data_IF_343567269006
#
_entry.id   IF_343567269006
#
_cell.length_a   1.000
_cell.length_b   1.000
_cell.length_c   1.000
_cell.angle_alpha   90.00
_cell.angle_beta   90.00
_cell.angle_gamma   90.00
#
_symmetry.space_group_name_H-M   'P 1'
#
loop_
_entity.id
_entity.type
_entity.pdbx_description
1 polymer ?
#
# COMPACT_ATOMS: atom_id res chain seq x y z
N UNK A 1 -1.02 28.97 -4.39
CA UNK A 1 -1.74 27.45 -3.98
C UNK A 1 -0.87 26.55 -4.57
N UNK A 2 0.08 26.24 -3.95
CA UNK A 2 0.73 24.69 -3.84
C UNK A 2 -0.19 23.78 -4.02
N UNK A 3 0.16 23.05 -4.91
CA UNK A 3 -0.91 21.53 -5.68
C UNK A 3 -0.25 20.92 -4.36
N UNK A 4 -1.29 20.14 -3.36
CA UNK A 4 -1.36 19.15 -2.54
C UNK A 4 -0.22 18.10 -2.94
N UNK A 5 -0.16 17.44 -3.99
CA UNK A 5 0.21 16.52 -4.69
C UNK A 5 1.55 16.81 -4.79
N UNK A 6 2.51 18.02 -5.03
CA UNK A 6 3.66 18.18 -5.00
C UNK A 6 4.49 17.79 -3.96
N UNK A 7 3.68 17.69 -2.41
CA UNK A 7 4.65 17.52 -1.73
C UNK A 7 4.76 16.06 -1.47
N UNK A 8 3.40 15.35 -1.53
CA UNK A 8 3.42 13.96 -1.83
C UNK A 8 4.59 13.02 -2.88
N UNK A 9 4.10 13.37 -4.04
CA UNK A 9 5.09 13.12 -4.96
C UNK A 9 6.82 13.03 -4.55
N UNK A 10 7.52 14.27 -4.23
CA UNK A 10 8.59 14.64 -3.41
C UNK A 10 8.89 13.62 -2.44
N UNK A 11 7.51 12.90 -1.43
CA UNK A 11 8.09 12.05 -0.26
C UNK A 11 7.98 10.22 -1.27
N UNK A 12 7.57 10.41 -2.09
CA UNK A 12 7.04 8.81 -2.46
C UNK A 12 8.61 8.40 -3.16
N UNK A 13 9.35 9.30 -3.76
CA UNK A 13 10.33 9.16 -4.87
C UNK A 13 11.65 9.10 -3.63
N UNK A 14 11.72 9.34 -2.43
CA UNK A 14 12.47 9.03 -1.19
C UNK A 14 12.43 7.45 -0.74
N UNK A 15 11.60 7.04 -0.87
CA UNK A 15 11.06 5.55 0.21
C UNK A 15 11.53 4.42 -0.90
N UNK A 16 11.78 3.39 -0.24
CA UNK A 16 11.80 1.77 -1.00
C UNK A 16 10.95 0.83 -0.46
N UNK A 17 10.25 0.73 -1.29
CA UNK A 17 9.16 0.04 -1.81
C UNK A 17 8.95 -1.29 -0.68
N UNK A 18 10.31 -1.91 -0.85
CA UNK A 18 10.58 -3.48 -0.52
C UNK A 18 10.50 -2.96 1.03
N UNK A 19 11.45 -1.87 1.27
CA UNK A 19 10.89 -1.52 2.93
C UNK A 19 9.87 -1.84 3.72
N UNK A 20 8.44 -1.16 3.23
CA UNK A 20 7.38 -0.75 3.62
C UNK A 20 6.54 -1.96 3.80
N UNK A 21 5.85 -1.46 4.92
CA UNK A 21 4.30 -3.01 5.10
C UNK A 21 4.64 -4.09 5.55
N UNK A 22 6.38 -4.18 5.75
CA UNK A 22 6.58 -5.41 6.53
C UNK A 22 6.20 -6.00 7.72
N UNK A 23 5.57 -5.40 8.71
CA UNK A 23 5.01 -5.28 9.95
C UNK A 23 3.93 -5.28 10.05
N UNK A 24 3.24 -5.44 11.12
CA UNK A 24 1.39 -5.23 11.26
C UNK A 24 1.60 -3.56 11.34
N UNK A 25 0.28 -2.97 10.03
CA UNK A 25 -0.41 -1.66 10.15
C UNK A 25 -0.54 -0.54 11.52
N UNK A 26 0.31 0.15 12.14
CA UNK A 26 -0.25 0.23 13.61
C UNK A 26 -0.65 2.06 13.31
N UNK A 27 -1.88 2.82 13.21
CA UNK A 27 -2.00 4.42 12.83
C UNK A 27 -0.33 4.73 14.38
N UNK A 28 -0.90 4.38 15.62
CA UNK A 28 0.52 5.30 16.07
C UNK A 28 1.95 4.92 15.89
N UNK A 29 2.46 4.00 15.08
CA UNK A 29 3.60 3.57 15.09
C UNK A 29 3.88 3.98 13.45
N UNK A 30 2.96 3.71 12.67
CA UNK A 30 3.19 4.18 10.95
C UNK A 30 3.73 5.44 10.43
N UNK A 31 2.82 6.29 11.54
CA UNK A 31 3.01 7.69 11.36
C UNK A 31 5.17 7.62 11.93
N UNK A 32 6.03 7.66 10.83
CA UNK A 32 6.75 7.39 10.83
C UNK A 32 7.88 8.76 10.56
N UNK A 33 7.11 9.72 11.10
CA UNK A 33 7.72 11.20 11.21
C UNK A 33 7.05 11.83 12.48
N UNK A 34 7.66 10.96 13.32
CA UNK A 34 8.04 11.44 15.26
C UNK A 34 8.29 12.55 15.65
N UNK A 35 8.51 13.60 14.52
CA UNK A 35 8.92 14.91 14.89
C UNK A 35 7.64 16.19 14.61
N UNK A 36 6.95 15.66 13.90
CA UNK A 36 5.68 16.66 13.53
C UNK A 36 4.27 16.29 14.34
N UNK A 37 3.95 15.67 14.77
CA UNK A 37 2.20 15.43 15.34
C UNK A 37 1.78 15.01 16.52
N UNK A 38 2.89 15.89 17.17
CA UNK A 38 1.99 16.33 18.45
C UNK A 38 0.77 17.24 18.87
N UNK A 39 -0.48 16.99 17.83
CA UNK A 39 -1.31 18.22 17.94
C UNK A 39 -2.97 17.38 17.58
N UNK A 40 -2.82 16.46 16.79
CA UNK A 40 -4.16 15.79 16.21
C UNK A 40 -4.75 14.43 16.92
N UNK A 41 -4.39 13.51 17.44
CA UNK A 41 -4.70 12.29 17.50
C UNK A 41 -5.31 12.31 19.05
N UNK A 42 -6.58 12.25 19.36
CA UNK A 42 -7.06 12.29 20.70
C UNK A 42 -7.71 10.42 20.29
N UNK A 43 -7.33 10.11 21.53
CA UNK A 43 -7.61 8.25 21.55
C UNK A 43 -8.32 7.77 20.95
N UNK A 44 -9.71 8.29 21.33
CA UNK A 44 -10.86 7.73 20.42
C UNK A 44 -10.84 7.96 18.79
N UNK A 45 -10.17 8.70 18.28
CA UNK A 45 -9.93 9.01 16.79
C UNK A 45 -9.22 8.11 15.74
N UNK A 46 -7.96 7.31 16.89
CA UNK A 46 -6.81 6.68 16.26
C UNK A 46 -7.61 4.76 16.31
N UNK A 47 -8.28 4.53 17.18
CA UNK A 47 -9.51 3.46 17.10
C UNK A 47 -9.98 3.33 15.72
N UNK A 48 -11.31 4.26 15.23
CA UNK A 48 -11.79 4.34 14.06
C UNK A 48 -10.69 4.68 13.00
N UNK A 49 -9.45 5.42 13.07
CA UNK A 49 -8.41 5.07 12.17
C UNK A 49 -7.43 3.98 11.76
N UNK A 50 -7.19 3.17 12.55
CA UNK A 50 -6.98 1.80 12.55
C UNK A 50 -8.11 0.55 12.27
N UNK A 51 -9.41 0.70 12.55
CA UNK A 51 -10.40 -0.15 12.12
C UNK A 51 -10.87 0.12 10.19
N UNK A 52 -10.39 1.17 10.46
CA UNK A 52 -10.51 1.54 8.67
C UNK A 52 -8.94 0.93 7.89
N UNK A 53 -8.32 1.39 8.80
CA UNK A 53 -7.05 1.03 7.99
C UNK A 53 -6.76 -0.58 7.97
N UNK A 54 -7.17 -1.37 8.90
CA UNK A 54 -7.18 -2.71 8.69
C UNK A 54 -7.91 -3.46 7.47
N UNK A 55 -9.63 -2.75 7.80
CA UNK A 55 -10.33 -3.19 6.38
C UNK A 55 -9.59 -2.75 5.38
N UNK A 56 -9.38 -1.75 4.53
CA UNK A 56 -8.75 -1.37 3.86
C UNK A 56 -7.26 -2.73 3.08
N UNK A 57 -6.57 -2.47 4.30
CA UNK A 57 -5.60 -3.46 4.13
C UNK A 57 -6.02 -5.03 3.45
N UNK A 58 -6.91 -5.58 4.36
CA UNK A 58 -7.76 -7.02 4.39
C UNK A 58 -8.12 -7.08 2.86
N UNK A 59 -9.16 -5.71 2.57
CA UNK A 59 -9.23 -5.88 1.09
C UNK A 59 -8.67 -5.69 0.23
N UNK A 60 -7.14 -4.75 -0.08
CA UNK A 60 -6.36 -5.41 -0.72
C UNK A 60 -5.45 -6.40 -0.55
N UNK A 61 -5.25 -7.07 0.66
CA UNK A 61 -4.55 -8.20 0.11
C UNK A 61 -5.37 -9.28 0.00
N UNK A 62 -6.36 -9.60 0.26
CA UNK A 62 -6.93 -10.57 -0.59
C UNK A 62 -7.46 -10.28 -2.22
N UNK A 63 -7.48 -8.96 -2.47
CA UNK A 63 -7.14 -8.56 -4.21
C UNK A 63 -5.98 -8.78 -4.22
N UNK A 64 -4.58 -9.07 -3.62
CA UNK A 64 -3.24 -9.06 -4.01
C UNK A 64 -2.89 -11.21 -4.27
N UNK A 65 -3.49 -11.44 -3.52
CA UNK A 65 -3.95 -12.73 -3.15
C UNK A 65 -4.52 -13.17 -4.52
N UNK A 66 -5.55 -12.81 -4.94
CA UNK A 66 -6.59 -13.02 -6.20
C UNK A 66 -5.56 -12.73 -7.48
N UNK A 67 -4.90 -11.80 -7.70
CA UNK A 67 -3.59 -11.79 -8.58
C UNK A 67 -3.19 -12.66 -8.82
N UNK A 68 -2.39 -12.95 -7.56
CA UNK A 68 -0.78 -13.81 -7.11
C UNK A 68 -1.28 -15.56 -7.65
N UNK A 69 -2.90 -15.85 -7.47
CA UNK A 69 -3.20 -17.16 -7.34
C UNK A 69 -3.10 -17.54 -8.81
N UNK A 70 -2.68 -16.56 -10.19
CA UNK A 70 -3.11 -16.76 -11.33
C UNK A 70 -1.37 -17.29 -11.73
N UNK A 71 -1.41 -18.43 -12.23
CA UNK A 71 -0.18 -18.69 -13.21
C UNK A 71 0.03 -17.90 -14.26
N UNK A 72 0.12 -16.60 -14.20
CA UNK A 72 0.25 -15.17 -15.49
C UNK A 72 1.35 -14.37 -14.16
N UNK A 73 2.44 -13.80 -15.64
CA UNK A 73 3.08 -12.46 -15.13
C UNK A 73 2.66 -11.24 -14.42
N UNK A 74 3.03 -10.62 -14.04
CA UNK A 74 3.00 -9.24 -13.41
C UNK A 74 2.30 -8.30 -14.42
N UNK A 75 1.38 -8.20 -14.13
CA UNK A 75 1.19 -6.22 -15.28
C UNK A 75 0.96 -5.44 -14.60
N UNK A 76 1.19 -3.94 -14.47
CA UNK A 76 1.52 -2.59 -13.88
C UNK A 76 -0.23 -2.07 -13.72
N UNK A 77 -1.10 -2.79 -14.16
CA UNK A 77 -2.48 -2.10 -14.10
C UNK A 77 -2.68 -2.89 -12.80
N UNK A 78 -1.97 -3.56 -12.07
CA UNK A 78 -2.48 -4.30 -10.45
C UNK A 78 -2.23 -3.21 -9.48
N UNK A 79 -0.99 -2.51 -9.63
CA UNK A 79 -0.42 -1.66 -8.14
C UNK A 79 -1.49 -0.80 -8.82
N UNK A 80 -2.05 0.12 -9.86
CA UNK A 80 -2.56 1.17 -10.48
C UNK A 80 -4.10 1.04 -9.90
N UNK A 81 -5.02 -0.39 -10.19
CA UNK A 81 -6.11 -0.78 -8.77
C UNK A 81 -6.52 -1.31 -7.68
N UNK A 82 -4.67 -1.56 -6.67
CA UNK A 82 -4.68 -1.33 -5.43
C UNK A 82 -4.35 0.04 -5.36
N UNK A 83 -3.93 0.94 -5.60
CA UNK A 83 -4.06 2.57 -5.38
C UNK A 83 -5.51 2.79 -5.21
N UNK A 84 -6.24 2.63 -6.83
CA UNK A 84 -7.72 3.06 -6.61
C UNK A 84 -9.00 2.60 -5.94
N UNK A 85 -8.39 1.47 -5.23
CA UNK A 85 -9.19 0.92 -4.26
C UNK A 85 -9.06 1.82 -3.28
N UNK A 86 -7.35 2.11 -2.39
CA UNK A 86 -7.31 2.55 -1.41
C UNK A 86 -7.97 3.90 -1.55
N UNK A 87 -7.99 4.86 -2.55
CA UNK A 87 -8.55 5.97 -2.87
C UNK A 87 -10.15 6.26 -2.61
N UNK A 88 -10.74 5.27 -3.32
CA UNK A 88 -12.34 4.94 -3.17
C UNK A 88 -12.85 4.84 -2.13
N UNK A 89 -12.23 4.04 -1.17
CA UNK A 89 -12.44 3.74 0.09
C UNK A 89 -12.19 5.44 1.04
N UNK A 90 -11.08 5.65 0.71
CA UNK A 90 -11.02 7.39 1.55
C UNK A 90 -11.41 8.07 1.16
N UNK A 91 -12.12 8.17 -0.02
CA UNK A 91 -12.91 9.19 -0.83
C UNK A 91 -14.56 8.68 0.01
N UNK A 92 -14.74 7.45 -0.30
CA UNK A 92 -16.07 6.83 0.94
C UNK A 92 -16.27 7.56 1.94
N UNK A 93 -15.49 7.65 2.67
CA UNK A 93 -15.15 7.97 4.38
C UNK A 93 -14.86 9.31 4.46
N UNK A 94 -14.75 10.79 3.36
CA UNK A 94 -14.27 11.90 3.19
C UNK A 94 -14.49 12.70 4.84
N UNK A 95 -15.90 12.24 5.47
CA UNK A 95 -16.56 13.11 6.45
C UNK A 95 -15.90 12.62 7.62
N UNK A 96 -14.72 11.80 7.39
CA UNK A 96 -13.57 11.76 8.58
C UNK A 96 -12.54 12.91 8.53
N UNK A 97 -12.25 13.40 7.88
CA UNK A 97 -11.23 14.19 7.22
C UNK A 97 -9.56 13.31 7.71
N UNK A 98 -8.96 12.68 7.18
CA UNK A 98 -7.87 11.80 7.09
C UNK A 98 -6.83 12.61 7.12
N UNK A 99 -5.87 12.95 7.45
CA UNK A 99 -4.80 13.69 7.37
C UNK A 99 -4.04 12.99 6.44
N UNK A 100 -3.80 14.05 5.79
CA UNK A 100 -2.32 13.53 4.08
C UNK A 100 -1.45 12.50 4.83
N UNK A 101 -0.70 12.46 5.99
CA UNK A 101 0.11 11.82 6.28
C UNK A 101 -0.54 9.71 6.64
N UNK A 102 -1.92 10.56 7.42
CA UNK A 102 -2.39 8.48 7.52
C UNK A 102 -2.56 8.40 5.97
N UNK A 103 -2.95 9.20 4.96
CA UNK A 103 -3.31 8.28 3.87
C UNK A 103 -2.00 7.65 2.89
N UNK A 104 -0.84 8.90 3.49
CA UNK A 104 0.51 8.48 2.64
C UNK A 104 0.51 6.95 3.24
N UNK A 105 1.24 6.88 4.73
CA UNK A 105 1.45 5.84 5.09
C UNK A 105 0.71 4.47 4.90
N UNK A 106 -0.54 4.54 4.97
CA UNK A 106 -1.35 3.54 4.50
C UNK A 106 -1.34 3.14 2.74
N UNK A 107 -0.72 4.15 1.84
CA UNK A 107 -0.36 3.75 0.39
C UNK A 107 0.47 3.18 0.60
N UNK A 108 1.60 3.73 1.24
CA UNK A 108 3.24 3.37 1.01
C UNK A 108 2.99 1.72 1.64
N UNK A 109 2.49 1.74 2.72
CA UNK A 109 2.21 -0.05 3.50
C UNK A 109 1.67 -0.92 2.70
N UNK A 110 0.40 -0.78 1.69
CA UNK A 110 -0.30 -1.96 1.07
C UNK A 110 0.78 -1.62 -0.33
N UNK A 111 0.84 -0.97 -0.49
CA UNK A 111 1.71 -0.98 -1.90
C UNK A 111 3.38 -1.67 -2.05
N UNK A 112 4.08 -1.65 -0.03
CA UNK A 112 4.95 -2.31 -0.43
C UNK A 112 4.70 -3.81 0.10
N UNK A 113 3.75 -4.04 0.75
CA UNK A 113 3.00 -5.89 0.70
C UNK A 113 2.75 -5.87 -0.51
N UNK A 114 2.05 -4.91 -1.67
CA UNK A 114 1.71 -6.16 -3.09
C UNK A 114 2.83 -5.92 -4.12
N UNK A 115 3.41 -4.96 -3.55
CA UNK A 115 5.03 -4.91 -4.96
C UNK A 115 5.91 -6.58 -4.60
N UNK A 116 5.88 -6.72 -3.05
CA UNK A 116 6.50 -7.80 -2.91
C UNK A 116 6.01 -9.03 -3.30
N UNK A 117 4.94 -9.27 -3.02
CA UNK A 117 3.58 -10.10 -3.46
C UNK A 117 3.81 -10.48 -5.41
N UNK A 118 3.80 -9.37 -5.46
CA UNK A 118 3.82 -9.38 -7.35
C UNK A 118 5.22 -9.29 -7.84
N UNK A 119 6.37 -9.07 -7.37
CA UNK A 119 7.75 -9.66 -7.40
C UNK A 119 7.88 -11.09 -7.55
N UNK A 120 7.65 -11.65 -6.51
CA UNK A 120 7.54 -13.01 -5.90
C UNK A 120 6.76 -13.93 -7.13
N UNK A 121 5.32 -13.38 -7.85
CA UNK A 121 4.81 -13.93 -8.67
C UNK A 121 5.27 -13.78 -10.35
N UNK A 122 6.06 -12.30 -10.93
CA UNK A 122 7.05 -12.40 -12.18
C UNK A 122 8.13 -13.40 -11.96
N UNK A 123 8.77 -13.69 -10.84
CA UNK A 123 9.80 -14.39 -10.50
C UNK A 123 9.75 -16.09 -10.66
N UNK A 124 8.59 -16.56 -10.36
CA UNK A 124 7.69 -17.62 -10.48
C UNK A 124 7.46 -17.97 -11.93
N UNK A 125 6.89 -16.51 -12.30
CA UNK A 125 6.65 -16.82 -13.95
C UNK A 125 7.36 -17.36 -15.04
N UNK A 126 8.59 -16.45 -14.72
CA UNK A 126 10.16 -16.60 -15.22
C UNK A 126 10.89 -17.59 -15.19
N UNK A 127 10.45 -18.30 -13.75
CA UNK A 127 11.26 -19.58 -13.31
C UNK A 127 10.87 -20.73 -14.20
N UNK A 128 9.02 -20.75 -14.45
CA UNK A 128 8.63 -21.91 -15.53
C UNK A 128 8.21 -21.65 -16.43
N UNK A 129 8.73 -20.29 -17.02
CA UNK A 129 8.92 -20.57 -18.14
C UNK A 129 10.17 -20.38 -18.63
N UNK A 130 10.90 -20.80 -18.32
CA UNK A 130 12.79 -20.98 -18.33
C UNK A 130 12.83 -21.66 -19.60
N UNK A 131 12.99 -21.25 -20.85
CA UNK A 131 13.42 -22.13 -21.84
C UNK A 131 14.71 -23.19 -21.79
N UNK A 132 15.65 -22.76 -21.07
CA UNK A 132 16.57 -23.63 -20.89
C UNK A 132 16.26 -24.86 -19.93
N UNK A 133 15.03 -24.96 -19.58
CA UNK A 133 14.09 -25.81 -18.80
C UNK A 133 13.99 -27.21 -19.71
N UNK A 134 13.97 -26.42 -21.22
CA UNK A 134 13.10 -27.22 -22.16
C UNK A 134 14.06 -28.13 -22.76
N UNK A 135 15.13 -27.94 -22.52
CA UNK A 135 16.20 -28.63 -23.79
C UNK A 135 17.04 -29.97 -22.39
N UNK A 136 15.65 -30.91 -22.34
CA UNK A 136 16.57 -32.68 -22.02
C UNK A 136 15.90 -33.96 -23.69
#
# INVERSE_FOLDING_TARGET
MTQKGSSVAVQLSKVNLMTCGTEVFKVAKEIFFKRWLKRIINDNSAEVLQDIADNIIETCFQIVLDKTSKHSDYHDAYIQEILHIIDNILKSNKNMGFPDEFELSLKLHICGMSARAFQDMHDCFIKDNDPHRCLD
#
